data_IF_596577323246
#
_entry.id   IF_596577323246
#
_cell.length_a   1.000
_cell.length_b   1.000
_cell.length_c   1.000
_cell.angle_alpha   90.00
_cell.angle_beta   90.00
_cell.angle_gamma   90.00
#
_symmetry.space_group_name_H-M   'P 1'
#
loop_
_entity.id
_entity.type
_entity.pdbx_description
1 polymer ?
#
# COMPACT_ATOMS: atom_id res chain seq x y z
N UNK A 1 26.38 -43.33 71.04
CA UNK A 1 26.13 -43.16 69.70
C UNK A 1 24.80 -42.29 69.02
N UNK A 2 25.53 -41.06 68.65
CA UNK A 2 24.79 -40.09 68.17
C UNK A 2 24.47 -40.15 66.53
N UNK A 3 22.61 -40.24 67.01
CA UNK A 3 22.20 -40.23 65.28
C UNK A 3 22.19 -39.00 65.03
N UNK A 4 22.81 -38.05 64.52
CA UNK A 4 22.42 -37.07 63.80
C UNK A 4 21.37 -37.10 62.32
N UNK A 5 20.57 -36.02 62.62
CA UNK A 5 19.33 -36.00 61.67
C UNK A 5 19.71 -35.05 60.78
N UNK A 6 19.92 -35.59 59.90
CA UNK A 6 19.77 -34.08 58.96
C UNK A 6 18.22 -33.56 58.41
N UNK A 7 17.92 -32.47 58.97
CA UNK A 7 16.38 -31.78 58.48
C UNK A 7 16.87 -30.90 57.11
N UNK A 8 16.90 -31.80 55.60
CA UNK A 8 16.81 -31.02 54.57
C UNK A 8 15.33 -29.84 54.85
N UNK A 9 15.82 -28.93 54.36
CA UNK A 9 15.32 -27.78 54.06
C UNK A 9 14.86 -27.87 52.55
N UNK A 10 13.64 -28.12 52.36
CA UNK A 10 13.15 -28.28 50.86
C UNK A 10 13.16 -26.62 51.08
N UNK A 11 13.77 -25.89 49.97
CA UNK A 11 13.21 -23.87 48.81
C UNK A 11 12.53 -24.57 48.10
N UNK A 12 11.31 -24.05 48.72
CA UNK A 12 9.97 -23.79 47.49
C UNK A 12 10.51 -22.33 46.80
N UNK A 13 11.30 -22.71 45.67
CA UNK A 13 11.43 -21.90 44.40
C UNK A 13 9.86 -21.00 44.06
N UNK A 14 9.36 -20.47 44.84
CA UNK A 14 8.08 -19.74 43.86
C UNK A 14 8.16 -19.21 42.66
N UNK A 15 8.71 -19.66 41.57
CA UNK A 15 8.45 -18.79 40.29
C UNK A 15 7.48 -17.87 40.26
N UNK A 16 7.11 -16.60 40.26
CA UNK A 16 6.40 -15.60 39.91
C UNK A 16 6.78 -15.63 38.51
N UNK A 17 5.33 -16.76 37.74
CA UNK A 17 4.75 -15.81 36.46
C UNK A 17 4.76 -14.58 36.03
N UNK A 18 5.36 -13.82 34.77
CA UNK A 18 4.70 -12.30 34.55
C UNK A 18 3.54 -13.06 34.52
N UNK A 19 2.16 -11.94 34.80
CA UNK A 19 0.89 -12.15 34.28
C UNK A 19 0.89 -11.29 32.71
N UNK A 20 0.62 -11.76 31.87
CA UNK A 20 0.44 -10.92 30.62
C UNK A 20 -0.27 -9.79 30.94
N UNK A 21 0.81 -9.07 30.82
CA UNK A 21 -0.01 -7.64 30.52
C UNK A 21 -1.37 -7.09 29.86
N UNK A 22 -2.20 -7.06 30.07
CA UNK A 22 -3.51 -6.47 29.69
C UNK A 22 -3.06 -5.54 29.06
N UNK A 23 -3.20 -5.93 27.22
CA UNK A 23 -2.88 -4.70 26.16
C UNK A 23 -4.39 -3.75 26.90
N UNK A 24 -4.16 -2.65 26.65
CA UNK A 24 -4.47 -1.32 27.00
C UNK A 24 -5.72 -1.25 25.65
N UNK A 25 -7.28 -0.39 25.99
CA UNK A 25 -7.73 -0.68 24.56
C UNK A 25 -6.93 -0.54 23.56
N UNK A 26 -6.81 -1.03 22.55
CA UNK A 26 -6.40 -0.75 21.28
C UNK A 26 -7.31 0.19 21.03
N UNK A 27 -6.62 1.54 20.62
CA UNK A 27 -7.14 2.47 20.17
C UNK A 27 -8.21 2.54 18.61
N UNK A 28 -9.38 2.68 18.85
CA UNK A 28 -10.33 2.37 17.35
C UNK A 28 -10.10 2.68 16.18
N UNK A 29 -9.13 3.53 16.71
CA UNK A 29 -8.62 4.11 14.93
C UNK A 29 -7.45 3.45 14.40
N UNK A 30 -6.96 2.30 14.94
CA UNK A 30 -6.45 0.49 14.26
C UNK A 30 -7.08 0.09 13.69
N UNK A 31 -8.31 -0.03 14.22
CA UNK A 31 -8.84 -0.60 13.73
C UNK A 31 -9.89 -0.41 12.52
N UNK A 32 -10.12 0.97 12.05
CA UNK A 32 -10.71 1.53 11.17
C UNK A 32 -9.84 1.65 9.65
N UNK A 33 -8.92 0.96 9.82
CA UNK A 33 -7.84 1.19 8.19
C UNK A 33 -7.81 -0.16 7.64
N UNK A 34 -9.20 -0.56 7.42
CA UNK A 34 -9.56 -1.47 6.27
C UNK A 34 -9.93 -0.27 5.14
N UNK A 35 -9.48 0.61 5.69
CA UNK A 35 -10.19 1.78 4.51
C UNK A 35 -8.62 2.10 3.53
N UNK A 36 -8.88 2.68 2.65
CA UNK A 36 -7.62 2.91 1.24
C UNK A 36 -7.02 3.89 2.30
N UNK A 37 -5.71 3.86 2.52
CA UNK A 37 -5.03 4.83 2.76
C UNK A 37 -4.62 5.74 1.95
N UNK A 38 -4.66 5.23 0.82
CA UNK A 38 -4.54 6.26 -0.72
C UNK A 38 -5.55 7.08 -0.98
N UNK A 39 -7.01 7.36 -0.32
CA UNK A 39 -8.26 7.84 -0.35
C UNK A 39 -8.20 8.91 0.11
N UNK A 40 -9.06 10.20 -0.39
CA UNK A 40 -9.28 11.32 0.13
C UNK A 40 -8.27 12.26 0.78
N UNK A 41 -7.18 12.12 0.25
CA UNK A 41 -6.01 12.60 0.59
C UNK A 41 -5.75 14.00 0.10
N UNK A 42 -5.62 15.29 1.14
CA UNK A 42 -5.13 16.09 0.31
C UNK A 42 -3.59 16.14 -0.40
N UNK A 43 -3.18 16.87 -1.23
CA UNK A 43 -1.83 17.60 -1.35
C UNK A 43 -0.92 17.25 -0.81
N UNK A 44 -0.90 17.69 0.40
CA UNK A 44 0.44 17.68 1.38
C UNK A 44 0.26 16.23 1.77
N UNK A 45 -0.53 15.69 2.42
CA UNK A 45 -0.66 14.11 2.67
C UNK A 45 -0.62 13.45 1.71
N UNK A 46 -0.38 13.25 0.70
CA UNK A 46 -0.11 12.62 -0.40
C UNK A 46 1.16 12.40 -0.60
N UNK A 47 1.75 13.18 -0.38
CA UNK A 47 3.22 13.40 -0.30
C UNK A 47 4.18 12.50 0.84
N UNK A 48 3.59 12.20 1.85
CA UNK A 48 4.02 11.64 3.26
C UNK A 48 3.49 9.73 2.89
N UNK A 49 2.96 9.29 1.24
CA UNK A 49 2.51 8.42 0.99
C UNK A 49 4.08 7.46 0.32
N UNK A 50 4.12 7.05 0.76
CA UNK A 50 5.40 6.09 -0.57
C UNK A 50 5.25 5.41 -1.89
N UNK A 51 5.89 5.32 -2.29
CA UNK A 51 5.83 4.80 -3.82
C UNK A 51 5.14 3.25 -3.80
N UNK A 52 5.89 2.07 -2.54
CA UNK A 52 5.32 0.71 -2.35
C UNK A 52 3.93 1.08 -1.96
N UNK A 53 3.58 1.59 -0.80
CA UNK A 53 1.76 2.33 -0.29
C UNK A 53 1.47 2.11 -1.07
N UNK A 54 1.38 2.87 -2.15
CA UNK A 54 0.51 3.40 -3.07
C UNK A 54 0.38 2.37 -3.98
N UNK A 55 1.49 1.76 -4.58
CA UNK A 55 1.11 0.96 -5.77
C UNK A 55 0.31 -0.25 -5.41
N UNK A 56 -0.04 -0.83 -4.23
CA UNK A 56 -0.13 -1.99 -3.14
C UNK A 56 -1.69 -1.81 -2.86
N UNK A 57 -1.83 -0.36 -3.05
CA UNK A 57 -3.33 0.13 -2.20
C UNK A 57 -4.33 -0.43 -2.97
N UNK A 58 -5.51 -0.60 -2.44
CA UNK A 58 -6.70 -1.09 -3.03
C UNK A 58 -7.16 -0.76 -4.17
N UNK A 59 -6.74 0.69 -4.22
CA UNK A 59 -7.47 1.52 -4.93
C UNK A 59 -6.62 1.45 -6.14
N UNK A 60 -5.12 1.73 -6.00
CA UNK A 60 -4.62 1.06 -7.27
C UNK A 60 -4.59 -0.23 -7.86
N UNK A 61 -4.49 -1.11 -7.35
CA UNK A 61 -4.96 -2.46 -7.33
C UNK A 61 -6.18 -2.54 -8.54
N UNK A 62 -7.39 -2.06 -8.14
CA UNK A 62 -8.51 -2.27 -8.30
C UNK A 62 -8.62 -1.33 -9.62
N UNK A 63 -7.97 0.02 -9.62
CA UNK A 63 -7.80 0.47 -11.08
C UNK A 63 -6.92 -0.10 -12.12
N UNK A 64 -5.93 -0.70 -12.19
CA UNK A 64 -4.95 -1.81 -12.65
C UNK A 64 -5.58 -2.98 -13.55
N UNK A 65 -6.85 -3.26 -13.04
CA UNK A 65 -7.61 -4.67 -12.87
C UNK A 65 -8.44 -3.57 -14.14
N UNK A 66 -8.90 -2.49 -13.76
CA UNK A 66 -10.72 -2.07 -14.46
C UNK A 66 -9.83 -1.54 -16.17
N UNK A 67 -8.71 -0.71 -15.84
CA UNK A 67 -8.14 -0.12 -16.77
C UNK A 67 -7.64 -0.86 -18.00
N UNK A 68 -7.13 -1.84 -17.74
CA UNK A 68 -6.47 -2.88 -18.72
C UNK A 68 -5.77 -4.11 -18.21
N UNK A 69 -7.19 -4.71 -17.01
CA UNK A 69 -6.47 -6.05 -16.81
C UNK A 69 -5.02 -6.51 -16.23
N UNK A 70 -4.55 -5.53 -15.27
CA UNK A 70 -3.12 -5.24 -15.34
C UNK A 70 -2.29 -5.65 -16.80
N UNK A 71 -2.77 -5.49 -17.62
CA UNK A 71 -1.56 -5.70 -18.58
C UNK A 71 -0.97 -4.48 -19.34
N UNK A 72 0.35 -4.36 -18.89
CA UNK A 72 1.08 -3.38 -19.18
C UNK A 72 1.32 -3.07 -20.66
N UNK A 73 0.87 -4.04 -21.24
CA UNK A 73 0.93 -3.60 -23.16
C UNK A 73 -0.49 -3.04 -23.75
N UNK A 74 -1.06 -3.42 -22.84
CA UNK A 74 -2.61 -2.69 -23.34
C UNK A 74 -2.26 -1.31 -24.28
N UNK A 75 -3.48 -1.24 -24.78
CA UNK A 75 -3.87 0.08 -25.86
C UNK A 75 -5.32 0.29 -26.18
N UNK A 76 -6.03 1.05 -25.82
CA UNK A 76 -7.40 1.65 -25.79
C UNK A 76 -7.34 2.67 -26.49
N UNK A 77 -9.03 2.90 -27.14
CA UNK A 77 -9.34 4.16 -27.31
C UNK A 77 -8.65 4.51 -28.98
N UNK A 78 -8.57 3.32 -29.47
CA UNK A 78 -7.25 3.43 -30.75
C UNK A 78 -6.15 3.91 -30.80
N UNK A 79 -5.23 3.69 -29.37
CA UNK A 79 -4.26 4.22 -29.23
C UNK A 79 -4.02 4.88 -28.52
N UNK A 80 -5.06 5.72 -28.45
CA UNK A 80 -4.86 6.90 -27.64
C UNK A 80 -4.66 7.05 -26.01
N UNK A 81 -4.86 5.54 -25.27
CA UNK A 81 -4.67 5.34 -23.84
C UNK A 81 -4.11 3.90 -23.95
N UNK A 82 -2.44 3.83 -23.46
CA UNK A 82 -1.45 3.03 -23.12
C UNK A 82 -1.24 2.48 -21.84
N UNK A 83 -1.18 0.84 -21.89
CA UNK A 83 -0.54 0.55 -20.67
C UNK A 83 -1.33 0.26 -19.42
N UNK A 84 -0.85 0.22 -18.19
CA UNK A 84 -1.73 -0.85 -17.15
C UNK A 84 -2.67 0.71 -16.81
N UNK A 85 -2.19 1.63 -16.96
CA UNK A 85 -3.13 2.51 -16.33
C UNK A 85 -4.05 3.37 -17.43
N UNK A 86 -3.57 2.80 -18.70
CA UNK A 86 -4.58 3.39 -19.91
C UNK A 86 -4.28 5.12 -20.23
N UNK A 87 -2.56 5.49 -19.86
CA UNK A 87 -2.38 6.81 -19.69
C UNK A 87 -2.16 7.86 -20.80
N UNK A 88 -2.86 8.40 -21.47
CA UNK A 88 -3.10 9.31 -22.23
C UNK A 88 -1.20 10.18 -22.70
N UNK A 89 -1.01 10.25 -23.93
CA UNK A 89 0.25 11.30 -24.65
C UNK A 89 0.50 12.21 -23.48
N UNK A 90 0.15 13.14 -23.43
CA UNK A 90 -0.20 14.45 -22.26
C UNK A 90 0.51 13.86 -20.91
N UNK A 91 -0.15 12.88 -20.10
CA UNK A 91 -0.65 12.40 -18.85
C UNK A 91 1.74 12.00 -18.93
N UNK A 92 1.36 11.11 -20.30
CA UNK A 92 2.92 10.49 -19.87
C UNK A 92 3.92 11.45 -19.91
N UNK A 93 4.09 12.55 -20.83
CA UNK A 93 4.71 13.39 -20.77
C UNK A 93 4.92 14.18 -20.05
N UNK A 94 3.89 14.59 -19.48
CA UNK A 94 3.77 15.42 -18.06
C UNK A 94 4.21 15.08 -17.06
N UNK A 95 4.32 13.74 -16.62
CA UNK A 95 4.65 12.89 -15.67
C UNK A 95 5.98 12.29 -15.67
N UNK A 96 7.20 12.47 -17.00
CA UNK A 96 8.08 12.40 -16.80
C UNK A 96 8.34 11.19 -17.55
N UNK A 97 7.07 10.14 -18.12
CA UNK A 97 7.55 8.94 -18.96
C UNK A 97 8.32 8.89 -20.28
N UNK A 98 8.47 9.81 -20.87
CA UNK A 98 9.40 10.21 -21.78
C UNK A 98 10.63 9.55 -21.51
N UNK A 99 11.06 10.12 -20.21
CA UNK A 99 12.55 8.98 -20.34
C UNK A 99 12.41 7.66 -20.34
N UNK A 100 11.50 7.00 -19.98
CA UNK A 100 11.37 5.81 -20.02
C UNK A 100 10.78 4.65 -21.70
N UNK A 101 10.08 5.34 -21.42
CA UNK A 101 9.70 4.94 -23.82
C UNK A 101 9.03 6.31 -24.22
N UNK A 102 8.92 6.34 -25.40
CA UNK A 102 8.16 7.31 -26.04
C UNK A 102 6.44 7.08 -26.04
N UNK A 103 5.87 6.00 -25.46
CA UNK A 103 4.66 5.36 -24.75
C UNK A 103 4.59 4.81 -23.90
N UNK A 104 3.39 4.78 -22.89
CA UNK A 104 3.17 4.04 -21.83
C UNK A 104 3.87 2.39 -22.39
N UNK A 105 2.79 2.17 -23.14
CA UNK A 105 3.02 0.42 -22.98
C UNK A 105 4.06 -0.10 -24.01
N UNK A 106 5.08 1.00 -24.00
CA UNK A 106 6.74 0.52 -24.83
C UNK A 106 7.12 0.69 -23.14
N UNK A 107 7.07 0.90 -22.12
CA UNK A 107 7.98 0.58 -20.82
C UNK A 107 7.57 -0.36 -19.98
N UNK A 108 8.23 -0.27 -18.96
CA UNK A 108 8.30 -1.74 -18.60
C UNK A 108 6.80 -1.36 -17.30
N UNK A 109 6.21 -2.25 -16.64
CA UNK A 109 5.14 -2.36 -16.17
C UNK A 109 5.73 -1.07 -14.89
N UNK A 110 6.79 -1.11 -14.05
CA UNK A 110 7.39 -0.10 -13.30
C UNK A 110 7.18 1.17 -13.05
N UNK A 111 8.10 1.17 -14.85
CA UNK A 111 8.12 2.10 -14.48
C UNK A 111 6.88 2.98 -15.35
N UNK A 112 5.77 2.22 -15.97
CA UNK A 112 4.64 3.09 -15.70
C UNK A 112 3.73 3.04 -14.49
N UNK A 113 3.94 2.34 -13.61
CA UNK A 113 3.54 2.49 -11.82
C UNK A 113 3.98 3.80 -11.52
N UNK A 114 5.58 4.14 -12.00
CA UNK A 114 6.45 5.19 -11.45
C UNK A 114 5.65 6.00 -11.64
N UNK A 115 5.11 6.54 -12.99
CA UNK A 115 4.46 8.05 -14.02
C UNK A 115 3.33 8.07 -12.97
N UNK A 116 2.64 7.14 -13.10
CA UNK A 116 1.18 7.13 -12.38
C UNK A 116 1.17 7.72 -10.98
N UNK A 117 2.23 7.29 -10.25
CA UNK A 117 2.31 7.73 -8.83
C UNK A 117 2.44 8.95 -8.73
N UNK A 118 3.35 9.58 -10.34
CA UNK A 118 3.75 11.45 -9.83
C UNK A 118 2.38 11.61 -10.24
N UNK A 119 1.66 11.24 -11.35
CA UNK A 119 0.15 12.00 -11.22
C UNK A 119 -0.89 11.88 -10.30
N UNK A 120 -0.53 10.91 -9.88
CA UNK A 120 -1.71 10.81 -8.21
C UNK A 120 -0.95 11.78 -7.45
N UNK A 121 0.47 11.50 -6.82
CA UNK A 121 0.74 12.63 -5.99
C UNK A 121 0.30 14.19 -6.49
N UNK A 122 -0.18 14.47 -7.38
CA UNK A 122 -0.09 16.03 -8.33
C UNK A 122 -1.40 16.24 -7.69
N UNK A 123 -2.23 15.07 -8.69
CA UNK A 123 -3.75 15.28 -8.76
C UNK A 123 -4.54 14.10 -7.95
N UNK A 124 -4.55 13.14 -6.87
CA UNK A 124 -4.83 12.02 -6.61
C UNK A 124 -5.69 10.99 -7.32
N UNK A 125 -7.09 10.81 -7.28
CA UNK A 125 -7.35 9.61 -8.06
C UNK A 125 -8.15 10.90 -9.38
N UNK A 126 -8.12 11.38 -9.37
CA UNK A 126 -9.10 12.69 -10.30
C UNK A 126 -8.57 11.84 -11.98
N UNK A 127 -7.36 11.66 -12.20
CA UNK A 127 -7.29 11.25 -13.62
C UNK A 127 -7.65 10.12 -13.83
N UNK A 128 -8.50 9.02 -13.04
CA UNK A 128 -8.92 7.32 -13.53
C UNK A 128 -10.22 7.93 -12.35
N UNK A 129 -11.26 8.48 -13.43
CA UNK A 129 -12.77 8.18 -13.44
C UNK A 129 -13.13 6.69 -12.31
N UNK A 130 -12.92 5.83 -12.63
CA UNK A 130 -13.11 4.54 -12.17
C UNK A 130 -13.28 4.43 -10.71
N UNK A 131 -11.91 5.13 -10.08
CA UNK A 131 -11.46 5.20 -8.67
C UNK A 131 -12.75 5.72 -7.62
N UNK A 132 -13.55 6.17 -8.40
CA UNK A 132 -14.98 6.86 -7.52
C UNK A 132 -16.08 5.93 -7.62
N UNK A 133 -16.10 4.72 -8.42
CA UNK A 133 -17.17 3.64 -8.07
C UNK A 133 -16.35 2.42 -6.57
N UNK A 134 -14.68 2.73 -7.05
CA UNK A 134 -14.49 1.61 -5.88
C UNK A 134 -14.57 1.60 -4.39
N UNK A 135 -15.18 0.67 -3.49
CA UNK A 135 -15.64 0.58 -2.58
C UNK A 135 -14.58 -0.71 -2.05
N UNK A 136 -13.90 0.34 -1.39
CA UNK A 136 -13.11 -0.92 -0.11
C UNK A 136 -14.06 -2.18 0.65
#
# INVERSE_FOLDING_TARGET
MEKRIWLSAALTLSVLLPTPAVAGPVNSAIVQSAEDPTRNLSKEERKKISFEVWVESPTAKYLKKVESNNNCKSTGGNGKYQGTWQMNAGFWKTYGGKKYASKASKATCMEQDLVAYKGWLARGWSPWPPAKNFKP
#
